data_IF_329691393539
#
_entry.id   IF_329691393539
#
_cell.length_a   1.000
_cell.length_b   1.000
_cell.length_c   1.000
_cell.angle_alpha   90.00
_cell.angle_beta   90.00
_cell.angle_gamma   90.00
#
_symmetry.space_group_name_H-M   'P 1'
#
loop_
_entity.id
_entity.type
_entity.pdbx_description
1 polymer ?
#
# COMPACT_ATOMS: atom_id res chain seq x y z
N UNK A 1 -17.85 -41.42 -41.99
CA UNK A 1 -19.32 -41.03 -41.16
C UNK A 1 -18.86 -40.96 -39.82
N UNK A 2 -18.85 -42.20 -38.81
CA UNK A 2 -18.89 -42.08 -37.26
C UNK A 2 -17.28 -41.67 -36.68
N UNK A 3 -17.31 -41.46 -37.48
CA UNK A 3 -15.35 -40.75 -36.79
C UNK A 3 -15.00 -39.26 -36.80
N UNK A 4 -16.22 -38.65 -37.74
CA UNK A 4 -16.54 -37.12 -37.81
C UNK A 4 -17.02 -36.22 -37.19
N UNK A 5 -18.03 -37.26 -35.98
CA UNK A 5 -18.86 -36.36 -35.19
C UNK A 5 -18.34 -36.63 -33.93
N UNK A 6 -17.22 -37.88 -33.44
CA UNK A 6 -16.39 -37.73 -32.55
C UNK A 6 -15.52 -37.14 -32.43
N UNK A 7 -15.14 -35.97 -33.47
CA UNK A 7 -13.97 -34.93 -33.46
C UNK A 7 -14.54 -33.88 -33.22
N UNK A 8 -15.76 -33.62 -33.48
CA UNK A 8 -16.75 -32.33 -33.51
C UNK A 8 -16.79 -31.97 -31.99
N UNK A 9 -17.75 -33.15 -31.49
CA UNK A 9 -17.77 -33.45 -30.37
C UNK A 9 -16.30 -33.08 -29.08
N UNK A 10 -15.53 -34.09 -29.30
CA UNK A 10 -14.50 -33.53 -28.42
C UNK A 10 -13.15 -32.03 -28.89
N UNK A 11 -13.22 -31.64 -29.86
CA UNK A 11 -13.47 -30.41 -30.13
C UNK A 11 -14.47 -29.27 -29.74
N UNK A 12 -15.71 -29.13 -29.22
CA UNK A 12 -16.62 -28.75 -28.84
C UNK A 12 -16.34 -28.68 -27.45
N UNK A 13 -16.21 -29.87 -26.33
CA UNK A 13 -15.58 -30.01 -25.45
C UNK A 13 -14.64 -29.29 -24.69
N UNK A 14 -13.43 -29.47 -25.97
CA UNK A 14 -12.02 -28.88 -25.93
C UNK A 14 -12.70 -27.24 -25.58
N UNK A 15 -13.37 -26.30 -26.56
CA UNK A 15 -13.51 -25.46 -26.16
C UNK A 15 -14.44 -24.37 -25.09
N UNK A 16 -15.42 -25.01 -24.73
CA UNK A 16 -15.95 -25.10 -23.55
C UNK A 16 -15.42 -25.04 -22.16
N UNK A 17 -14.43 -26.06 -21.86
CA UNK A 17 -13.09 -25.83 -21.20
C UNK A 17 -12.23 -24.89 -21.11
N UNK A 18 -11.89 -24.56 -22.94
CA UNK A 18 -10.69 -23.69 -21.93
C UNK A 18 -11.71 -22.14 -21.92
N UNK A 19 -12.28 -22.26 -22.75
CA UNK A 19 -13.29 -20.55 -22.65
C UNK A 19 -13.50 -20.92 -20.27
N UNK A 20 -14.13 -21.81 -19.81
CA UNK A 20 -14.37 -22.16 -18.61
C UNK A 20 -13.14 -21.73 -17.72
N UNK A 21 -11.85 -22.89 -18.09
CA UNK A 21 -10.84 -22.44 -17.24
C UNK A 21 -10.40 -20.92 -17.40
N UNK A 22 -10.47 -19.89 -18.40
CA UNK A 22 -9.96 -18.70 -19.09
C UNK A 22 -10.73 -17.81 -17.47
N UNK A 23 -11.97 -18.65 -17.95
CA UNK A 23 -13.08 -17.44 -17.31
C UNK A 23 -12.71 -17.07 -15.25
N UNK A 24 -12.30 -18.77 -15.18
CA UNK A 24 -11.86 -19.05 -13.87
C UNK A 24 -10.50 -18.08 -13.26
N UNK A 25 -9.80 -18.34 -14.74
CA UNK A 25 -8.51 -17.96 -14.75
C UNK A 25 -8.71 -15.96 -14.17
N UNK A 26 -9.47 -15.83 -14.84
CA UNK A 26 -9.57 -14.30 -14.51
C UNK A 26 -10.17 -13.72 -13.42
N UNK A 27 -11.33 -14.73 -13.21
CA UNK A 27 -12.10 -14.45 -12.12
C UNK A 27 -10.97 -14.43 -10.42
N UNK A 28 -9.71 -15.82 -10.63
CA UNK A 28 -9.00 -15.93 -9.49
C UNK A 28 -7.88 -14.82 -9.59
N UNK A 29 -7.56 -14.41 -10.84
CA UNK A 29 -6.41 -12.89 -10.85
C UNK A 29 -7.20 -11.96 -10.14
N UNK A 30 -8.52 -11.37 -10.25
CA UNK A 30 -9.40 -10.30 -9.77
C UNK A 30 -9.24 -10.80 -8.83
N UNK A 31 -9.30 -12.01 -7.93
CA UNK A 31 -9.66 -12.13 -6.29
C UNK A 31 -8.46 -11.31 -5.56
N UNK A 32 -7.44 -12.05 -6.29
CA UNK A 32 -5.74 -12.16 -5.81
C UNK A 32 -5.24 -10.38 -5.86
N UNK A 33 -5.95 -9.84 -7.16
CA UNK A 33 -5.84 -8.20 -6.81
C UNK A 33 -6.60 -7.95 -5.93
N UNK A 34 -7.67 -8.06 -6.03
CA UNK A 34 -8.36 -7.66 -4.72
C UNK A 34 -7.85 -7.34 -3.42
N UNK A 35 -6.90 -8.87 -3.13
CA UNK A 35 -6.47 -9.33 -1.60
C UNK A 35 -4.79 -8.48 -1.54
N UNK A 36 -4.51 -8.09 -2.79
CA UNK A 36 -3.01 -8.13 -2.52
C UNK A 36 -2.41 -9.14 -2.73
N UNK A 37 -2.32 -10.33 -3.25
CA UNK A 37 -1.68 -11.62 -2.68
C UNK A 37 -1.40 -12.39 -3.67
N UNK A 38 -0.10 -12.73 -3.81
CA UNK A 38 0.31 -13.51 -5.13
C UNK A 38 0.09 -15.15 -4.87
N UNK A 39 0.07 -15.76 -6.32
CA UNK A 39 -0.47 -16.79 -6.69
C UNK A 39 -0.50 -18.09 -5.18
N UNK A 40 0.87 -18.02 -4.59
CA UNK A 40 0.80 -19.05 -3.71
C UNK A 40 0.14 -18.39 -2.29
N UNK A 41 0.07 -17.63 -2.24
CA UNK A 41 -0.44 -16.96 -0.95
C UNK A 41 -1.91 -17.57 -1.03
N UNK A 42 -2.27 -16.94 -1.88
CA UNK A 42 -3.67 -16.90 -2.42
C UNK A 42 -3.91 -18.55 -2.10
N UNK A 43 -3.58 -19.85 -2.92
CA UNK A 43 -3.64 -20.73 -2.61
C UNK A 43 -3.81 -20.96 -1.32
N UNK A 44 -2.74 -21.16 -0.29
CA UNK A 44 -2.71 -20.89 1.60
C UNK A 44 -3.98 -20.33 1.77
N UNK A 45 -4.16 -18.98 1.44
CA UNK A 45 -5.33 -18.67 1.53
C UNK A 45 -6.62 -19.30 1.76
N UNK A 46 -7.12 -19.82 0.90
CA UNK A 46 -7.56 -20.14 -0.08
C UNK A 46 -7.94 -22.31 0.95
N UNK A 47 -6.64 -22.69 0.98
CA UNK A 47 -6.76 -23.78 2.00
C UNK A 47 -6.78 -23.79 3.62
N UNK A 48 -6.52 -22.55 3.81
CA UNK A 48 -6.61 -21.93 5.15
C UNK A 48 -8.77 -21.64 5.37
N UNK A 49 -9.26 -21.46 4.25
CA UNK A 49 -10.29 -21.62 4.08
C UNK A 49 -11.66 -22.57 4.53
N UNK A 50 -10.68 -23.69 3.37
CA UNK A 50 -11.42 -24.85 3.66
C UNK A 50 -10.88 -25.90 4.63
N UNK A 51 -9.96 -25.73 5.18
CA UNK A 51 -9.32 -26.48 6.56
C UNK A 51 -10.04 -25.93 7.73
N UNK A 52 -10.32 -24.80 7.93
CA UNK A 52 -11.24 -23.66 8.96
C UNK A 52 -12.68 -24.38 8.68
N UNK A 53 -13.18 -24.27 7.67
CA UNK A 53 -14.53 -24.93 7.38
C UNK A 53 -14.99 -26.68 7.77
N UNK A 54 -13.70 -27.06 7.77
CA UNK A 54 -14.18 -28.25 7.87
C UNK A 54 -13.68 -28.51 9.25
N UNK A 55 -13.29 -27.94 9.97
CA UNK A 55 -12.76 -28.05 11.83
C UNK A 55 -14.13 -27.00 12.16
N UNK A 56 -14.58 -26.24 11.78
CA UNK A 56 -16.15 -26.00 12.15
C UNK A 56 -17.43 -26.49 11.52
N UNK A 57 -17.10 -27.09 11.35
CA UNK A 57 -18.06 -28.48 10.57
C UNK A 57 -18.08 -29.70 11.86
N UNK A 58 -16.96 -29.86 12.12
CA UNK A 58 -16.48 -31.02 12.78
C UNK A 58 -16.93 -30.73 14.25
N UNK A 59 -16.61 -29.18 14.66
CA UNK A 59 -16.63 -29.16 16.14
C UNK A 59 -18.18 -29.01 16.48
N UNK A 60 -19.06 -27.99 15.62
CA UNK A 60 -20.17 -27.96 15.66
C UNK A 60 -21.11 -29.55 15.34
N UNK A 61 -20.49 -30.13 14.60
CA UNK A 61 -21.39 -31.78 14.96
C UNK A 61 -21.45 -32.06 16.21
N UNK A 62 -19.76 -31.91 17.13
CA UNK A 62 -19.62 -32.59 18.17
C UNK A 62 -20.39 -31.96 19.65
N UNK A 63 -20.37 -30.50 19.27
CA UNK A 63 -21.10 -29.31 20.04
C UNK A 63 -22.67 -30.53 20.53
N UNK A 64 -23.12 -30.23 19.25
CA UNK A 64 -24.50 -30.28 18.75
C UNK A 64 -24.89 -31.34 19.22
N UNK A 65 -24.02 -32.74 18.99
CA UNK A 65 -24.49 -34.14 19.62
C UNK A 65 -24.36 -34.44 21.36
N UNK A 66 -23.30 -33.72 22.04
CA UNK A 66 -23.33 -33.16 23.56
C UNK A 66 -25.09 -32.62 24.07
N UNK A 67 -25.26 -31.83 23.16
CA UNK A 67 -26.76 -30.40 23.78
C UNK A 67 -27.61 -31.52 23.83
N UNK A 68 -28.04 -32.53 21.71
CA UNK A 68 -29.26 -33.04 21.73
C UNK A 68 -28.79 -34.40 21.21
N UNK A 69 -30.02 -35.41 22.24
CA UNK A 69 -29.55 -37.02 21.75
C UNK A 69 -29.88 -36.99 20.86
N UNK A 70 -31.27 -36.46 20.01
CA UNK A 70 -31.76 -36.89 18.67
C UNK A 70 -31.80 -35.58 17.85
N UNK A 71 -31.59 -35.45 16.29
CA UNK A 71 -31.73 -34.77 15.31
C UNK A 71 -32.94 -33.82 15.20
N UNK A 72 -33.85 -33.34 16.30
CA UNK A 72 -35.37 -32.39 16.51
C UNK A 72 -34.99 -31.00 15.26
N UNK A 73 -36.40 -30.52 15.45
CA UNK A 73 -36.48 -29.16 14.46
C UNK A 73 -35.12 -28.01 15.39
N UNK A 74 -35.30 -28.42 17.09
CA UNK A 74 -34.07 -27.23 17.06
C UNK A 74 -32.81 -28.01 17.16
N UNK A 75 -32.16 -28.81 17.05
CA UNK A 75 -30.82 -29.29 16.36
C UNK A 75 -30.63 -28.57 15.40
N UNK A 76 -31.64 -29.06 14.36
CA UNK A 76 -31.55 -28.23 12.69
C UNK A 76 -31.50 -26.33 12.49
N UNK A 77 -32.15 -25.99 13.59
CA UNK A 77 -32.73 -24.33 13.63
C UNK A 77 -31.09 -24.21 14.61
N UNK A 78 -30.27 -24.35 15.38
CA UNK A 78 -29.15 -23.86 16.13
C UNK A 78 -27.93 -24.56 14.68
N UNK A 79 -27.87 -25.25 14.18
CA UNK A 79 -26.71 -25.86 13.41
C UNK A 79 -26.61 -24.85 12.52
N UNK A 80 -26.78 -24.15 11.52
CA UNK A 80 -26.58 -23.14 11.00
C UNK A 80 -25.70 -21.81 11.97
N UNK A 81 -26.65 -21.90 13.29
CA UNK A 81 -26.37 -20.16 13.41
C UNK A 81 -25.04 -20.51 14.32
N UNK A 82 -24.78 -22.04 15.26
CA UNK A 82 -23.44 -22.12 15.94
C UNK A 82 -22.36 -22.67 14.53
N UNK A 83 -22.70 -23.30 13.64
CA UNK A 83 -21.81 -22.90 12.45
C UNK A 83 -20.92 -21.82 12.55
N UNK A 84 -21.91 -20.81 12.12
CA UNK A 84 -21.37 -19.30 11.95
C UNK A 84 -20.28 -18.69 12.98
N UNK A 85 -20.64 -18.74 14.05
CA UNK A 85 -20.33 -18.25 15.41
C UNK A 85 -18.62 -19.21 15.51
N UNK A 86 -18.98 -20.58 15.33
CA UNK A 86 -17.19 -21.47 15.05
C UNK A 86 -16.25 -21.22 13.88
N UNK A 87 -16.79 -20.81 13.12
CA UNK A 87 -16.39 -20.75 11.65
C UNK A 87 -15.19 -19.55 12.22
N UNK A 88 -14.79 -18.46 12.31
CA UNK A 88 -14.22 -17.12 12.79
C UNK A 88 -13.02 -17.87 13.51
N UNK A 89 -13.18 -18.75 14.61
CA UNK A 89 -12.32 -18.83 15.42
C UNK A 89 -12.07 -20.17 15.05
N UNK A 90 -12.21 -21.22 14.20
CA UNK A 90 -11.55 -22.51 13.30
C UNK A 90 -10.45 -21.56 12.65
N UNK A 91 -10.98 -20.84 11.40
CA UNK A 91 -10.32 -19.98 10.80
C UNK A 91 -8.94 -19.35 11.09
N UNK A 92 -9.16 -18.93 12.15
CA UNK A 92 -7.75 -17.69 12.97
C UNK A 92 -6.86 -19.48 13.72
N UNK A 93 -7.57 -20.21 14.50
CA UNK A 93 -6.96 -21.57 14.61
C UNK A 93 -5.68 -22.09 13.64
N UNK A 94 -6.56 -22.34 12.12
CA UNK A 94 -5.68 -23.00 11.37
C UNK A 94 -4.76 -21.70 10.81
N UNK A 95 -5.37 -20.96 10.84
CA UNK A 95 -4.49 -19.69 9.65
C UNK A 95 -3.31 -19.67 10.76
N UNK A 96 -2.87 -19.97 11.70
CA UNK A 96 -1.26 -20.05 12.73
C UNK A 96 -0.58 -21.01 11.92
N UNK A 97 -1.09 -22.37 11.67
CA UNK A 97 -0.24 -23.34 10.91
C UNK A 97 -0.15 -23.24 9.36
N UNK A 98 -1.08 -22.37 9.31
CA UNK A 98 -0.81 -22.13 7.50
C UNK A 98 0.24 -20.93 7.16
N UNK A 99 -0.09 -20.22 8.69
CA UNK A 99 1.15 -19.22 8.36
C UNK A 99 0.44 -17.81 7.85
N UNK A 100 -0.93 -17.84 7.72
CA UNK A 100 -1.48 -16.74 7.30
C UNK A 100 -2.33 -15.69 8.33
N UNK A 101 -1.97 -15.95 9.48
CA UNK A 101 -2.54 -15.65 10.70
C UNK A 101 -3.14 -13.74 10.41
N UNK A 102 -2.07 -13.36 9.78
CA UNK A 102 -2.04 -11.42 9.54
C UNK A 102 -3.22 -11.39 8.54
N UNK A 103 -3.38 -12.20 7.16
CA UNK A 103 -4.29 -11.95 6.39
C UNK A 103 -5.68 -12.39 6.96
N UNK A 104 -6.19 -13.27 7.76
CA UNK A 104 -7.64 -13.79 8.39
C UNK A 104 -7.38 -13.00 9.88
N UNK A 105 -6.65 -12.34 10.57
CA UNK A 105 -7.05 -11.21 11.45
C UNK A 105 -7.76 -10.18 10.90
N UNK A 106 -6.99 -9.56 10.36
CA UNK A 106 -7.20 -8.46 8.92
C UNK A 106 -8.93 -8.32 8.54
N UNK A 107 -9.12 -9.50 7.75
CA UNK A 107 -10.21 -10.09 7.04
C UNK A 107 -11.33 -10.47 8.27
N UNK A 108 -11.41 -11.14 8.99
CA UNK A 108 -12.12 -11.01 10.37
C UNK A 108 -12.71 -10.06 11.19
N UNK A 109 -11.57 -8.76 11.22
CA UNK A 109 -11.53 -7.77 11.98
C UNK A 109 -12.57 -6.56 11.13
N UNK A 110 -12.34 -6.74 9.92
CA UNK A 110 -13.03 -6.13 8.84
C UNK A 110 -15.21 -6.70 9.07
N UNK A 111 -14.81 -8.11 8.74
CA UNK A 111 -16.40 -8.77 8.74
C UNK A 111 -16.99 -7.87 9.63
N UNK A 112 -16.36 -8.19 10.95
CA UNK A 112 -17.04 -7.89 12.85
C UNK A 112 -17.03 -6.43 12.52
N UNK A 113 -16.17 -5.61 11.95
CA UNK A 113 -16.92 -3.79 11.84
C UNK A 113 -18.06 -3.93 11.11
N UNK A 114 -18.52 -4.35 10.35
CA UNK A 114 -19.48 -4.55 9.34
C UNK A 114 -20.91 -5.13 10.12
N UNK A 115 -20.78 -6.14 11.08
CA UNK A 115 -21.63 -7.24 11.74
C UNK A 115 -21.79 -6.16 13.07
N UNK A 116 -21.11 -5.49 13.86
CA UNK A 116 -21.60 -4.65 15.09
C UNK A 116 -22.11 -3.80 14.79
N UNK A 117 -22.33 -3.05 13.28
CA UNK A 117 -23.07 -1.88 12.74
C UNK A 117 -23.37 -1.44 13.75
N UNK A 118 -22.60 -0.46 14.05
CA UNK A 118 -22.98 1.25 14.72
C UNK A 118 -23.38 1.37 13.68
N UNK A 119 -25.23 1.46 13.49
CA UNK A 119 -26.15 2.14 13.52
C UNK A 119 -26.22 3.45 14.61
N UNK A 120 -25.85 4.07 14.97
CA UNK A 120 -25.48 5.50 15.46
C UNK A 120 -26.26 6.92 14.73
N UNK A 121 -27.93 6.49 13.90
CA UNK A 121 -28.80 7.43 14.12
C UNK A 121 -29.07 7.15 15.79
N UNK A 122 -29.23 8.16 16.64
CA UNK A 122 -30.14 9.14 17.05
C UNK A 122 -29.07 10.02 17.95
N UNK A 123 -29.82 11.05 17.40
CA UNK A 123 -29.97 11.99 18.50
C UNK A 123 -28.59 13.10 18.86
N UNK A 124 -29.43 14.56 18.10
CA UNK A 124 -29.19 15.74 18.89
C UNK A 124 -27.39 16.22 18.65
N UNK A 125 -27.71 17.17 17.62
CA UNK A 125 -26.28 18.09 17.79
C UNK A 125 -26.09 18.39 18.70
N UNK A 126 -24.65 18.49 19.50
CA UNK A 126 -23.68 19.28 19.51
C UNK A 126 -22.17 18.69 19.60
N UNK A 127 -21.99 19.19 18.41
CA UNK A 127 -20.89 18.07 17.55
C UNK A 127 -19.63 18.62 18.09
N UNK A 128 -18.54 17.76 19.15
CA UNK A 128 -17.16 17.57 18.08
C UNK A 128 -16.92 16.17 17.49
N UNK A 129 -17.02 16.08 15.78
CA UNK A 129 -16.55 15.20 15.10
C UNK A 129 -15.38 14.01 15.59
N UNK A 130 -15.40 13.28 16.13
CA UNK A 130 -14.04 12.30 16.39
C UNK A 130 -13.19 12.95 15.56
N UNK A 131 -12.06 12.51 16.06
CA UNK A 131 -10.59 13.11 15.02
C UNK A 131 -10.71 12.27 13.89
N UNK A 132 -10.66 12.91 12.88
CA UNK A 132 -10.47 11.40 11.96
C UNK A 132 -8.77 10.47 11.93
N UNK A 133 -8.94 9.16 11.87
CA UNK A 133 -7.44 8.79 12.03
C UNK A 133 -6.53 9.10 11.07
N UNK A 134 -5.48 9.53 11.68
CA UNK A 134 -4.00 9.85 11.02
C UNK A 134 -4.22 9.65 10.00
N UNK A 135 -3.33 10.16 8.41
CA UNK A 135 -2.84 9.50 7.51
C UNK A 135 -1.50 9.69 7.77
N UNK A 136 -0.90 8.20 7.93
CA UNK A 136 0.30 7.98 8.62
C UNK A 136 1.24 7.40 7.35
N UNK A 137 2.48 8.94 7.04
CA UNK A 137 3.34 8.83 6.18
C UNK A 137 4.50 8.44 6.58
N UNK A 138 5.77 7.30 5.50
CA UNK A 138 6.89 7.09 5.81
C UNK A 138 7.51 7.85 4.68
N UNK A 139 8.85 8.65 4.97
CA UNK A 139 9.80 9.08 4.21
C UNK A 139 10.95 8.56 4.24
N UNK A 140 11.17 8.11 2.93
CA UNK A 140 12.74 7.28 2.38
C UNK A 140 13.22 8.82 1.98
N UNK A 141 14.74 7.98 2.60
CA UNK A 141 15.82 8.86 2.04
C UNK A 141 17.23 8.75 2.91
N UNK A 142 18.13 8.90 1.53
CA UNK A 142 19.77 8.20 2.02
C UNK A 142 20.70 9.23 2.12
N UNK A 143 20.38 10.46 2.15
CA UNK A 143 21.33 11.48 2.38
C UNK A 143 21.21 12.38 3.74
N UNK A 144 21.43 13.59 3.55
CA UNK A 144 20.99 14.33 4.74
C UNK A 144 19.92 14.64 5.23
N UNK A 145 19.00 14.70 4.35
CA UNK A 145 17.32 14.77 4.82
C UNK A 145 16.95 16.39 4.78
N UNK A 146 17.82 16.94 4.32
CA UNK A 146 17.14 18.37 4.36
C UNK A 146 15.31 18.43 3.70
N UNK A 147 14.99 17.96 2.70
CA UNK A 147 13.83 17.77 2.29
C UNK A 147 12.78 16.65 3.59
N UNK A 148 13.08 16.08 4.20
CA UNK A 148 12.59 15.13 4.74
C UNK A 148 11.74 16.05 6.16
N UNK A 149 13.40 17.08 6.89
CA UNK A 149 13.41 17.71 7.45
C UNK A 149 12.29 18.89 7.22
N UNK A 150 11.78 19.61 6.61
CA UNK A 150 11.47 20.55 5.78
C UNK A 150 9.80 20.08 5.68
N UNK A 151 9.59 18.68 5.08
CA UNK A 151 8.26 17.95 5.42
C UNK A 151 7.71 17.41 6.95
N UNK A 152 8.66 16.87 7.44
CA UNK A 152 8.04 16.72 9.10
C UNK A 152 8.06 18.02 9.50
N UNK A 153 8.70 19.55 9.45
CA UNK A 153 8.49 20.99 10.00
C UNK A 153 7.16 21.32 9.78
N UNK A 154 6.81 21.13 8.04
CA UNK A 154 5.42 21.76 7.21
C UNK A 154 4.42 20.71 7.89
N UNK A 155 4.18 19.52 8.49
CA UNK A 155 3.31 18.85 8.85
C UNK A 155 3.02 18.98 10.43
N UNK A 156 3.92 19.61 11.34
CA UNK A 156 3.83 19.80 12.87
C UNK A 156 3.61 20.42 12.95
N UNK A 157 3.76 22.11 12.08
CA UNK A 157 3.03 23.26 12.79
C UNK A 157 1.69 23.26 11.76
N UNK A 158 1.18 22.69 11.47
CA UNK A 158 -0.44 22.44 10.75
C UNK A 158 -0.76 21.08 11.39
N UNK A 159 -2.56 21.41 11.74
CA UNK A 159 -3.48 20.63 12.32
C UNK A 159 -3.95 19.97 10.87
N UNK A 160 -3.39 19.38 10.30
CA UNK A 160 -3.79 18.24 9.51
C UNK A 160 -3.93 16.88 10.01
N UNK A 161 -4.58 16.10 9.40
CA UNK A 161 -4.83 14.87 9.77
C UNK A 161 -3.58 13.73 8.93
N UNK A 162 -2.73 14.83 8.91
CA UNK A 162 -1.61 13.65 8.33
C UNK A 162 -0.35 14.07 9.31
N UNK A 163 0.02 12.24 9.40
CA UNK A 163 1.67 12.31 10.38
C UNK A 163 2.51 11.63 9.59
N UNK A 164 3.76 12.33 9.65
CA UNK A 164 4.88 11.48 9.41
C UNK A 164 5.47 10.22 10.58
N UNK A 165 4.98 9.10 10.48
CA UNK A 165 5.27 8.30 11.37
C UNK A 165 6.62 7.20 10.84
N UNK A 166 7.21 7.38 10.16
CA UNK A 166 8.61 6.24 9.79
C UNK A 166 8.97 7.16 9.27
N UNK A 167 10.58 6.91 9.46
CA UNK A 167 11.55 7.24 8.66
C UNK A 167 12.21 6.29 8.20
N UNK A 168 12.67 5.80 6.51
CA UNK A 168 13.12 4.69 6.11
C UNK A 168 14.42 5.22 5.40
N UNK A 169 15.79 4.58 6.10
CA UNK A 169 17.23 4.75 5.48
C UNK A 169 17.36 3.51 4.96
N UNK A 170 18.52 3.76 3.97
CA UNK A 170 19.40 2.62 3.52
C UNK A 170 21.05 2.96 3.49
N UNK A 171 21.18 4.10 3.71
CA UNK A 171 22.52 4.14 4.21
C UNK A 171 22.77 4.47 6.14
N UNK A 172 23.76 3.82 6.76
CA UNK A 172 24.19 4.20 8.02
C UNK A 172 24.67 5.52 8.50
N UNK A 173 24.72 6.31 9.10
CA UNK A 173 24.98 7.54 9.70
C UNK A 173 24.59 8.74 8.70
N UNK A 174 23.37 8.51 7.75
CA UNK A 174 22.71 9.22 7.14
C UNK A 174 21.99 10.68 7.98
N UNK A 175 22.58 11.74 7.78
CA UNK A 175 22.25 12.59 8.85
C UNK A 175 20.11 13.31 8.74
N UNK A 176 19.86 12.46 8.06
CA UNK A 176 18.14 12.09 8.37
C UNK A 176 18.19 11.11 9.47
N UNK A 177 19.31 10.58 10.07
CA UNK A 177 18.65 9.82 10.77
C UNK A 177 18.61 10.62 12.29
N UNK A 178 19.77 11.73 12.13
CA UNK A 178 19.63 12.50 13.37
C UNK A 178 18.31 13.44 13.37
N UNK A 179 17.86 13.52 12.19
CA UNK A 179 16.58 14.43 12.18
C UNK A 179 15.43 13.72 12.99
N UNK A 180 15.44 12.44 12.45
CA UNK A 180 14.15 11.46 12.85
C UNK A 180 14.35 11.50 14.74
N UNK A 181 15.61 11.47 14.96
CA UNK A 181 16.03 10.92 16.27
C UNK A 181 15.53 12.34 16.89
N UNK A 182 15.92 13.75 16.91
CA UNK A 182 15.63 14.77 17.43
C UNK A 182 14.02 15.05 17.31
N UNK A 183 13.13 14.40 16.32
CA UNK A 183 11.52 14.53 16.20
C UNK A 183 10.98 13.51 16.93
N UNK A 184 11.84 12.83 17.77
CA UNK A 184 11.30 11.28 18.08
C UNK A 184 10.37 10.29 17.08
N UNK A 185 10.52 10.43 15.85
CA UNK A 185 10.03 9.83 14.88
C UNK A 185 10.89 8.30 14.81
N UNK A 186 9.80 7.35 14.81
CA UNK A 186 10.54 6.06 14.47
C UNK A 186 11.74 5.73 12.71
N UNK A 187 12.93 4.89 13.55
CA UNK A 187 13.30 4.82 11.91
C UNK A 187 13.64 3.46 11.76
N UNK A 188 13.99 2.88 10.33
CA UNK A 188 13.92 1.62 10.03
C UNK A 188 15.01 1.50 8.64
N UNK A 189 16.12 1.27 9.29
CA UNK A 189 17.28 1.04 8.51
C UNK A 189 16.98 -0.28 7.39
N UNK A 190 17.08 -0.04 6.36
CA UNK A 190 16.78 -1.37 5.05
C UNK A 190 17.70 -2.22 3.91
N UNK A 191 18.11 -3.09 3.51
CA UNK A 191 19.30 -3.48 3.04
C UNK A 191 18.17 -3.85 2.08
N UNK A 192 19.66 -4.19 1.05
CA UNK A 192 18.64 -4.49 -0.78
C UNK A 192 18.07 -5.75 -0.11
N UNK A 193 17.87 -7.03 0.17
CA UNK A 193 17.42 -8.26 0.44
C UNK A 193 16.10 -8.35 0.28
N UNK A 194 15.69 -7.58 2.18
CA UNK A 194 14.35 -7.34 2.96
C UNK A 194 13.43 -6.29 1.89
N UNK A 195 14.47 -5.32 1.87
CA UNK A 195 13.77 -4.28 0.57
C UNK A 195 12.83 -4.77 -0.45
N UNK A 196 13.59 -5.91 -1.25
CA UNK A 196 12.84 -6.35 -1.79
C UNK A 196 11.88 -7.82 -1.91
N UNK A 197 11.43 -7.82 -0.50
CA UNK A 197 10.78 -8.78 0.00
C UNK A 197 9.29 -8.71 0.47
N UNK A 198 8.32 -9.45 0.19
CA UNK A 198 6.79 -9.30 0.32
C UNK A 198 6.89 -8.87 1.76
N UNK A 199 7.65 -9.78 2.59
CA UNK A 199 8.17 -9.20 4.23
C UNK A 199 7.93 -7.83 4.42
N UNK A 200 8.57 -6.76 3.67
CA UNK A 200 8.82 -5.73 4.16
C UNK A 200 7.57 -4.75 3.32
N UNK A 201 6.74 -4.86 2.70
CA UNK A 201 5.72 -4.45 2.59
C UNK A 201 4.80 -4.64 3.81
N UNK A 202 4.60 -6.14 4.21
CA UNK A 202 3.94 -6.38 5.54
C UNK A 202 4.57 -5.96 7.11
N UNK A 203 5.84 -5.22 6.72
CA UNK A 203 6.11 -4.53 8.18
C UNK A 203 5.66 -3.03 7.78
N UNK A 204 6.03 -2.38 6.72
CA UNK A 204 4.75 -1.38 6.39
C UNK A 204 3.82 -0.92 7.06
N UNK A 205 2.87 -2.26 6.42
CA UNK A 205 1.02 -2.09 6.55
C UNK A 205 1.33 -2.09 8.17
N UNK A 206 2.35 -3.45 8.30
CA UNK A 206 2.05 -3.85 10.23
C UNK A 206 2.21 -2.23 11.26
N UNK A 207 2.83 -1.09 10.81
CA UNK A 207 3.24 0.16 11.37
C UNK A 207 2.17 1.02 10.50
N UNK A 208 1.19 0.78 10.25
CA UNK A 208 -0.03 1.02 9.75
C UNK A 208 0.37 2.65 8.47
N UNK A 209 1.25 2.24 7.95
CA UNK A 209 1.84 3.27 6.96
C UNK A 209 0.82 3.12 5.88
N UNK A 210 0.41 4.50 5.09
CA UNK A 210 -0.62 4.44 4.45
C UNK A 210 0.13 5.42 2.70
N UNK A 211 1.25 5.78 2.72
CA UNK A 211 1.91 6.82 2.02
C UNK A 211 3.53 6.33 1.95
N UNK A 212 3.91 6.94 1.26
CA UNK A 212 5.43 6.76 1.10
C UNK A 212 5.70 7.79 0.24
N UNK A 213 6.84 9.16 0.73
CA UNK A 213 7.30 9.81 0.31
C UNK A 213 8.75 9.78 0.07
N UNK A 214 9.58 9.47 -1.10
CA UNK A 214 10.76 9.72 -1.64
C UNK A 214 11.83 11.12 -1.88
N UNK A 215 12.55 11.26 -0.95
CA UNK A 215 13.19 12.71 -0.31
C UNK A 215 14.37 12.23 -0.54
N UNK A 216 15.24 12.45 -1.61
CA UNK A 216 16.52 11.35 -1.82
C UNK A 216 16.49 10.62 -1.24
N UNK A 217 16.27 9.76 -1.85
CA UNK A 217 16.18 7.68 -1.43
C UNK A 217 16.97 7.60 -2.93
N UNK A 218 17.81 6.93 -3.11
CA UNK A 218 18.76 6.60 -4.11
C UNK A 218 18.45 5.02 -4.89
N UNK A 219 18.28 4.06 -4.04
CA UNK A 219 17.43 2.78 -4.19
C UNK A 219 16.19 2.65 -5.29
N UNK A 220 16.55 1.86 -6.25
CA UNK A 220 15.41 1.73 -7.26
C UNK A 220 13.65 1.07 -5.89
N UNK A 221 12.68 1.41 -6.36
CA UNK A 221 11.97 0.84 -5.76
C UNK A 221 11.26 -0.12 -6.11
N UNK A 222 11.38 -1.68 -5.34
CA UNK A 222 11.10 -2.72 -5.89
C UNK A 222 9.29 -2.87 -6.37
N UNK A 223 9.51 -3.38 -7.51
CA UNK A 223 8.34 -3.94 -7.80
C UNK A 223 6.96 -4.21 -6.92
N UNK A 224 7.05 -5.07 -6.13
CA UNK A 224 6.60 -5.51 -5.21
C UNK A 224 5.75 -4.30 -3.59
N UNK A 225 6.70 -3.35 -3.82
CA UNK A 225 6.31 -2.51 -2.88
C UNK A 225 5.52 -1.00 -3.49
N UNK A 226 5.96 -0.83 -4.83
CA UNK A 226 4.89 -0.05 -6.09
C UNK A 226 3.54 -0.56 -6.54
N UNK A 227 3.16 -2.35 -6.24
CA UNK A 227 2.24 -3.08 -6.65
C UNK A 227 1.47 -2.77 -5.08
N UNK A 228 2.24 -2.90 -4.06
CA UNK A 228 1.42 -2.87 -3.04
C UNK A 228 0.82 -1.10 -2.69
N UNK A 229 1.62 -0.33 -3.04
CA UNK A 229 1.02 1.48 -3.05
C UNK A 229 0.67 2.09 -3.93
N UNK A 230 -0.22 1.60 -4.75
CA UNK A 230 -0.65 2.05 -6.23
C UNK A 230 -1.43 2.73 -5.96
N UNK A 231 -1.69 4.30 -6.16
CA UNK A 231 -2.81 4.90 -6.30
C UNK A 231 -4.01 4.72 -6.48
N UNK A 232 -5.07 4.77 -5.34
CA UNK A 232 -6.40 4.97 -5.78
C UNK A 232 -6.74 3.16 -5.28
N UNK A 233 -5.58 2.24 -4.53
CA UNK A 233 -5.81 1.14 -4.27
C UNK A 233 -6.43 0.80 -2.93
N UNK A 234 -7.43 0.94 -2.61
CA UNK A 234 -8.38 0.73 -1.38
C UNK A 234 -7.66 -0.57 -0.59
N UNK A 235 -6.99 -0.34 0.57
CA UNK A 235 -7.01 -1.92 1.48
C UNK A 235 -7.42 -1.53 2.54
N UNK A 236 -7.60 -0.65 3.41
CA UNK A 236 -8.54 0.20 4.24
C UNK A 236 -9.74 0.70 3.93
N UNK A 237 -10.89 0.18 4.34
CA UNK A 237 -12.37 1.06 4.17
C UNK A 237 -12.83 1.88 5.76
N UNK A 238 -11.31 1.87 6.04
CA UNK A 238 -11.58 3.33 7.36
C UNK A 238 -11.65 4.94 6.68
N UNK A 239 -13.21 4.88 7.34
CA UNK A 239 -13.96 6.41 6.97
C UNK A 239 -13.37 7.39 7.51
N UNK A 240 -12.72 8.16 6.74
CA UNK A 240 -12.10 9.43 7.48
C UNK A 240 -12.77 10.67 6.66
N UNK A 241 -14.04 11.08 7.72
CA UNK A 241 -14.71 12.31 7.41
C UNK A 241 -15.50 11.89 6.63
N UNK A 242 -16.69 10.96 6.14
CA UNK A 242 -17.06 10.07 5.32
C UNK A 242 -16.83 10.03 4.11
N UNK A 243 -15.24 10.05 3.85
CA UNK A 243 -14.55 9.07 2.83
C UNK A 243 -13.45 8.67 3.06
N UNK A 244 -14.01 7.33 2.00
CA UNK A 244 -12.95 6.51 1.82
C UNK A 244 -11.42 6.73 1.88
N UNK A 245 -10.22 6.17 2.70
CA UNK A 245 -9.46 6.74 2.90
C UNK A 245 -8.22 5.89 1.59
N UNK A 246 -8.32 6.66 0.69
CA UNK A 246 -7.98 6.32 -0.28
C UNK A 246 -6.07 6.75 -0.92
N UNK A 247 -5.93 7.37 0.78
CA UNK A 247 -4.60 8.25 -0.17
C UNK A 247 -3.10 6.55 0.42
N UNK A 248 -3.20 5.86 -0.90
CA UNK A 248 -2.16 5.46 -1.13
C UNK A 248 -1.35 5.87 -2.30
N UNK A 249 0.06 5.74 -2.03
CA UNK A 249 0.71 5.90 -3.06
C UNK A 249 2.51 5.64 -2.91
N UNK A 250 3.08 6.08 -3.60
CA UNK A 250 4.81 6.61 -3.32
C UNK A 250 5.14 7.79 -4.53
N UNK A 251 5.12 9.05 -3.78
CA UNK A 251 5.74 10.08 -4.73
C UNK A 251 7.00 10.19 -4.55
N UNK A 252 7.80 11.07 -5.58
CA UNK A 252 9.41 11.30 -5.55
C UNK A 252 9.40 12.92 -5.75
N UNK A 253 10.38 13.37 -5.81
CA UNK A 253 10.83 14.80 -6.57
C UNK A 253 11.74 14.32 -6.98
N UNK A 254 12.14 14.47 -7.93
CA UNK A 254 13.40 14.69 -9.01
C UNK A 254 13.76 16.19 -9.43
N UNK A 255 14.88 16.23 -9.42
CA UNK A 255 15.71 17.87 -8.93
C UNK A 255 15.91 18.42 -10.74
N UNK A 256 14.76 18.07 -11.26
CA UNK A 256 15.02 18.57 -12.98
C UNK A 256 13.38 18.48 -13.74
N UNK A 257 13.00 18.78 -15.16
CA UNK A 257 11.79 18.95 -15.19
C UNK A 257 11.64 17.56 -16.24
N UNK A 258 11.30 16.74 -15.56
CA UNK A 258 10.72 15.24 -16.67
C UNK A 258 10.17 15.60 -17.37
N UNK A 259 10.54 14.88 -18.58
CA UNK A 259 10.92 13.54 -18.65
C UNK A 259 12.56 13.66 -18.96
N UNK A 260 13.31 14.86 -19.20
CA UNK A 260 14.60 15.66 -19.24
C UNK A 260 15.27 15.29 -18.17
N UNK A 261 16.42 14.79 -18.12
CA UNK A 261 17.82 14.22 -16.89
C UNK A 261 17.23 13.56 -15.86
N UNK A 262 15.96 12.91 -16.45
CA UNK A 262 15.38 11.36 -15.28
C UNK A 262 16.24 9.85 -15.82
N UNK A 263 15.65 8.87 -15.25
CA UNK A 263 16.15 7.65 -15.12
C UNK A 263 17.46 7.34 -14.35
N UNK A 264 17.55 6.06 -15.05
CA UNK A 264 19.20 5.24 -14.61
C UNK A 264 20.08 6.04 -14.40
N UNK A 265 20.92 6.47 -12.72
CA UNK A 265 21.86 7.57 -12.88
C UNK A 265 21.93 8.53 -12.82
N UNK A 266 20.69 9.43 -13.11
CA UNK A 266 20.02 11.13 -12.70
C UNK A 266 20.06 10.87 -11.73
N UNK A 267 20.77 11.11 -10.35
CA UNK A 267 20.53 11.49 -9.09
C UNK A 267 21.33 12.68 -8.57
N UNK A 268 21.28 13.57 -7.31
CA UNK A 268 22.11 14.23 -6.98
C UNK A 268 22.59 15.56 -7.82
N UNK A 269 23.90 15.49 -7.26
CA UNK A 269 24.67 16.72 -8.51
C UNK A 269 24.93 16.43 -10.01
N UNK A 270 24.84 15.13 -10.34
CA UNK A 270 24.83 14.51 -11.81
C UNK A 270 23.18 14.89 -12.56
N UNK A 271 22.39 15.22 -11.87
CA UNK A 271 21.27 16.05 -12.55
C UNK A 271 22.07 18.15 -12.74
N UNK A 272 22.56 18.62 -12.15
CA UNK A 272 22.94 19.51 -12.31
C UNK A 272 24.13 19.97 -13.07
N UNK A 273 25.17 18.81 -12.82
CA UNK A 273 26.28 19.25 -14.05
C UNK A 273 25.79 18.83 -15.38
N UNK A 274 24.90 17.96 -15.18
CA UNK A 274 24.11 17.49 -16.82
C UNK A 274 23.50 18.86 -17.38
N UNK A 275 23.04 19.49 -16.87
CA UNK A 275 21.80 20.73 -17.05
C UNK A 275 22.73 21.65 -17.34
N UNK A 276 24.12 21.82 -16.32
CA UNK A 276 24.93 23.10 -16.64
C UNK A 276 25.45 22.79 -18.09
N UNK A 277 26.11 21.57 -17.98
CA UNK A 277 26.86 21.34 -19.53
C UNK A 277 26.23 21.06 -20.76
N UNK A 278 24.32 20.76 -20.79
CA UNK A 278 23.68 21.19 -21.99
C UNK A 278 23.77 22.37 -22.36
N UNK A 279 24.01 23.71 -21.02
CA UNK A 279 23.57 25.09 -21.68
C UNK A 279 22.21 25.14 -21.27
N UNK A 280 21.48 24.40 -20.59
CA UNK A 280 19.77 24.97 -20.67
C UNK A 280 19.73 26.40 -19.98
N UNK A 281 18.65 27.06 -20.27
CA UNK A 281 17.98 28.20 -19.75
C UNK A 281 17.21 28.03 -18.85
N UNK A 282 16.34 26.68 -18.52
CA UNK A 282 15.81 27.00 -17.26
C UNK A 282 15.99 25.36 -16.95
N UNK A 283 15.63 25.17 -15.75
CA UNK A 283 15.44 24.12 -14.66
C UNK A 283 14.27 24.40 -13.81
N UNK A 284 14.20 22.62 -12.93
CA UNK A 284 13.12 22.75 -12.11
C UNK A 284 13.13 21.61 -11.26
N UNK A 285 12.32 21.17 -10.88
CA UNK A 285 11.75 20.37 -9.95
C UNK A 285 10.58 19.60 -10.44
N UNK A 286 10.60 18.08 -10.62
CA UNK A 286 9.29 17.85 -10.57
C UNK A 286 9.02 16.35 -9.28
N UNK A 287 7.39 16.64 -9.23
CA UNK A 287 7.13 15.92 -8.51
C UNK A 287 5.81 14.84 -8.89
N UNK A 288 6.58 13.56 -9.12
CA UNK A 288 5.42 12.55 -9.60
C UNK A 288 5.61 11.22 -8.75
N UNK A 289 4.17 10.09 -9.33
CA UNK A 289 3.93 8.85 -8.72
C UNK A 289 5.56 8.64 -9.49
N UNK A 290 5.56 7.73 -8.56
CA UNK A 290 6.61 6.23 -8.59
C UNK A 290 5.95 4.85 -8.87
N UNK A 291 6.49 4.66 -10.09
CA UNK A 291 6.23 3.49 -10.73
C UNK A 291 6.67 2.11 -10.87
N UNK A 292 7.15 1.42 -11.68
CA UNK A 292 8.23 0.20 -11.81
C UNK A 292 9.65 0.71 -12.81
N UNK A 293 9.16 1.84 -13.33
CA UNK A 293 10.41 2.89 -14.04
C UNK A 293 10.98 3.36 -13.47
N UNK A 294 12.13 3.95 -13.48
CA UNK A 294 13.22 5.55 -12.88
C UNK A 294 12.43 6.53 -13.86
N UNK A 295 12.06 7.45 -13.10
CA UNK A 295 11.26 8.68 -13.45
C UNK A 295 10.18 8.94 -14.14
N UNK A 296 9.44 7.87 -14.42
CA UNK A 296 8.57 8.14 -15.79
C UNK A 296 6.98 7.96 -15.19
N UNK A 297 6.92 7.85 -13.92
CA UNK A 297 5.11 7.69 -13.22
C UNK A 297 4.59 9.03 -13.79
N UNK A 298 3.54 9.02 -13.64
CA UNK A 298 2.98 10.61 -13.87
C UNK A 298 3.12 11.52 -13.32
N UNK A 299 3.45 12.80 -13.97
CA UNK A 299 3.55 13.68 -13.14
C UNK A 299 2.14 14.55 -12.59
N UNK A 300 3.08 14.99 -11.17
CA UNK A 300 1.75 15.66 -10.64
C UNK A 300 1.82 17.15 -10.08
N UNK A 301 3.43 17.51 -10.04
CA UNK A 301 3.79 19.05 -10.41
C UNK A 301 4.96 18.98 -10.99
N UNK A 302 5.53 20.41 -11.13
CA UNK A 302 6.77 20.94 -11.54
C UNK A 302 6.51 22.63 -11.63
N UNK A 303 8.39 23.08 -10.75
CA UNK A 303 8.33 24.17 -10.87
C UNK A 303 9.69 24.41 -11.71
N UNK A 304 9.78 25.84 -11.94
CA UNK A 304 10.68 26.18 -13.32
C UNK A 304 11.20 27.40 -12.38
N UNK A 305 13.11 27.01 -12.69
CA UNK A 305 13.95 28.18 -12.30
C UNK A 305 14.47 28.49 -13.49
N UNK A 306 15.19 30.06 -13.82
CA UNK A 306 16.22 30.62 -14.37
C UNK A 306 17.35 30.13 -14.17
N UNK A 307 18.18 29.10 -15.43
CA UNK A 307 19.61 28.90 -15.49
C UNK A 307 20.42 29.90 -15.74
N UNK A 308 21.37 30.78 -15.41
CA UNK A 308 22.06 31.78 -15.38
C UNK A 308 23.16 31.56 -16.10
N UNK A 309 23.91 32.19 -17.30
CA UNK A 309 24.98 32.37 -17.90
C UNK A 309 25.96 31.62 -17.02
N UNK A 310 26.11 32.25 -15.74
CA UNK A 310 27.41 32.14 -14.69
C UNK A 310 26.60 30.76 -13.97
N UNK A 311 25.97 30.30 -13.94
CA UNK A 311 25.52 29.57 -13.17
C UNK A 311 26.38 28.10 -12.81
N UNK A 312 27.03 27.65 -11.67
CA UNK A 312 28.13 26.31 -11.67
C UNK A 312 26.60 25.28 -11.52
N UNK A 313 26.96 24.37 -11.16
CA UNK A 313 26.05 22.90 -10.39
C UNK A 313 25.36 23.27 -9.11
N UNK A 314 26.70 23.98 -8.30
CA UNK A 314 26.25 23.95 -7.04
C UNK A 314 25.27 25.20 -6.95
N UNK A 315 25.14 26.34 -7.86
CA UNK A 315 24.36 27.31 -7.75
C UNK A 315 23.23 26.84 -7.90
N UNK A 316 22.99 26.04 -9.21
CA UNK A 316 21.60 25.51 -9.40
C UNK A 316 21.01 24.69 -8.43
N UNK A 317 21.98 23.83 -7.75
CA UNK A 317 21.21 23.29 -7.00
C UNK A 317 21.05 23.71 -5.45
N UNK A 318 21.01 24.71 -5.20
CA UNK A 318 20.91 25.65 -4.68
C UNK A 318 19.36 26.20 -4.76
N UNK A 319 19.12 26.74 -6.07
CA UNK A 319 17.96 27.04 -6.52
C UNK A 319 17.20 25.86 -6.71
N UNK A 320 17.32 24.77 -6.83
CA UNK A 320 16.45 23.76 -6.71
C UNK A 320 16.23 23.38 -5.30
N UNK A 321 16.90 23.25 -4.26
CA UNK A 321 16.24 23.31 -2.89
C UNK A 321 15.53 24.03 -2.52
N UNK A 322 15.80 25.21 -2.89
CA UNK A 322 14.46 26.26 -2.64
C UNK A 322 13.13 26.36 -3.34
N UNK A 323 12.78 25.38 -4.43
CA UNK A 323 11.76 25.15 -5.15
C UNK A 323 11.78 23.68 -4.40
N UNK A 324 12.26 22.42 -4.06
CA UNK A 324 11.83 21.32 -3.25
C UNK A 324 11.11 21.86 -2.00
N UNK A 325 12.11 22.69 -1.29
CA UNK A 325 11.50 23.03 0.46
C UNK A 325 9.88 24.12 0.06
N UNK A 326 9.84 25.00 -0.79
CA UNK A 326 8.71 25.30 -1.06
C UNK A 326 7.70 24.51 -1.52
N UNK A 327 7.72 23.52 -2.44
CA UNK A 327 6.77 22.70 -2.91
C UNK A 327 6.65 21.62 -2.38
N UNK A 328 7.79 20.95 -2.31
CA UNK A 328 6.91 19.16 -2.13
C UNK A 328 6.13 19.10 -0.54
N UNK A 329 5.99 19.89 0.79
CA UNK A 329 5.13 19.51 1.71
C UNK A 329 3.69 19.68 1.18
N UNK A 330 3.97 20.85 0.65
CA UNK A 330 2.17 21.31 0.34
C UNK A 330 1.78 20.80 -1.21
N UNK A 331 2.40 20.12 -1.98
CA UNK A 331 1.78 18.97 -2.91
C UNK A 331 1.72 17.59 -2.37
N UNK A 332 1.82 17.52 -1.14
CA UNK A 332 2.44 15.89 -0.62
C UNK A 332 0.62 16.54 0.43
N UNK A 333 0.71 17.27 1.26
CA UNK A 333 -0.84 17.68 1.39
C UNK A 333 -2.25 18.00 0.15
N UNK A 334 -1.71 18.22 -0.63
CA UNK A 334 -3.09 18.58 -1.54
C UNK A 334 -3.38 16.97 -2.24
N UNK A 335 -2.21 16.14 -2.56
CA UNK A 335 -2.68 14.38 -2.87
C UNK A 335 -3.82 14.05 -1.69
N UNK A 336 -3.29 14.27 -0.58
CA UNK A 336 -3.83 13.47 0.91
C UNK A 336 -4.57 13.99 1.13
N UNK A 337 -5.29 15.04 0.72
CA UNK A 337 -6.46 16.01 1.40
C UNK A 337 -7.37 15.80 0.47
N UNK A 338 -7.09 15.76 -0.81
CA UNK A 338 -8.15 16.03 -1.75
C UNK A 338 -9.19 15.00 -1.55
#
# INVERSE_FOLDING_TARGET
>A
MRFEGLRGIVEFVRSIFAVTIDYIMKSINKLQQKWGVGPVQFWLIMTTFALGGSLSGYLNKQILNLVFLEKNAAYWLIYPLLLTILWPFSVILVSFLTGQFSFFKGYLGRMWGRLSGGNSNNGSANGSAAPASPIHVAIFASGAGSNAKKIIEYFENKSTSIKISLIVCNVPGAGVLDIAKSKGIPTLMINKTEFASTGYVESLHNADIHFIVLAGFLWKVPEVLVNAYQPGVIIDSSVVNGKVNTARGIVNIHPALLPNYGGKGMYGSRVHEAVVAAGEKETGITIHWVDAHYDEGDIIFQARCAVDPNDTPTTVAEKIHVLEHQHFAPTIEKILLK
#
